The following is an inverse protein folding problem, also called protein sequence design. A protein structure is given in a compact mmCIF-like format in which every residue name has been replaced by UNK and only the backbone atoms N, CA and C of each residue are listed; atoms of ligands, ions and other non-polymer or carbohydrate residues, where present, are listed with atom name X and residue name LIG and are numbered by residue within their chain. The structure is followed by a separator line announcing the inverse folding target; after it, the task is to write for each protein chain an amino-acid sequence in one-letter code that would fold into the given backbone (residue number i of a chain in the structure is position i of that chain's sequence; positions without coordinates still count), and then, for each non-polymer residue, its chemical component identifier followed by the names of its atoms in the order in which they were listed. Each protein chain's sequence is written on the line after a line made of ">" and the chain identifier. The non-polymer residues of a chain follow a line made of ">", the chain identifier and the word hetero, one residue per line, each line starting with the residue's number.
data_IF_446094811974
#
_entry.id   IF_446094811974
#
_cell.length_a   1.000
_cell.length_b   1.000
_cell.length_c   1.000
_cell.angle_alpha   90.00
_cell.angle_beta   90.00
_cell.angle_gamma   90.00
#
_symmetry.space_group_name_H-M   'P 1'
#
loop_
_entity.id
_entity.type
_entity.pdbx_description
1 polymer ?
#
# COMPACT_ATOMS: atom_id res chain seq x y z
N UNK A 1 -29.64 -40.34 2.60
CA UNK A 1 -28.76 -39.45 1.73
C UNK A 1 -28.05 -38.84 2.00
N UNK A 2 -27.18 -39.55 0.89
CA UNK A 2 -25.33 -39.32 0.62
C UNK A 2 -25.46 -38.38 -0.45
N UNK A 3 -25.09 -37.10 -0.69
CA UNK A 3 -24.79 -35.95 -1.56
C UNK A 3 -23.60 -36.35 -2.48
N UNK A 4 -23.38 -36.31 -3.46
CA UNK A 4 -22.42 -36.90 -4.20
C UNK A 4 -22.26 -35.03 -4.93
N UNK A 5 -21.16 -34.72 -4.85
CA UNK A 5 -20.39 -33.42 -5.47
C UNK A 5 -19.67 -33.83 -6.58
N UNK A 6 -20.27 -33.72 -7.50
CA UNK A 6 -19.14 -33.73 -8.84
C UNK A 6 -18.27 -32.26 -8.91
N UNK A 7 -17.28 -32.06 -9.22
CA UNK A 7 -16.54 -30.52 -9.51
C UNK A 7 -16.62 -30.11 -11.30
N UNK A 8 -17.95 -28.99 -11.73
CA UNK A 8 -17.81 -28.99 -12.61
C UNK A 8 -16.86 -28.17 -13.41
N UNK A 9 -15.79 -28.72 -14.28
CA UNK A 9 -14.37 -28.27 -15.07
C UNK A 9 -15.08 -27.08 -16.22
N UNK A 10 -15.15 -25.61 -15.98
CA UNK A 10 -15.28 -24.83 -17.02
C UNK A 10 -13.94 -23.46 -16.27
N UNK A 11 -13.38 -23.59 -16.75
CA UNK A 11 -12.11 -22.64 -16.92
C UNK A 11 -11.76 -23.00 -18.33
N UNK A 12 -12.05 -22.21 -19.20
CA UNK A 12 -11.49 -21.98 -20.68
C UNK A 12 -10.02 -21.25 -20.65
N UNK A 13 -9.23 -22.19 -20.92
CA UNK A 13 -8.26 -21.49 -21.24
C UNK A 13 -8.21 -20.82 -22.21
N UNK A 14 -7.27 -19.82 -22.29
CA UNK A 14 -6.90 -18.88 -23.70
C UNK A 14 -5.45 -19.30 -23.96
N UNK A 15 -5.03 -20.35 -24.67
CA UNK A 15 -3.85 -20.43 -25.23
C UNK A 15 -3.61 -19.24 -26.29
N UNK A 16 -2.65 -19.15 -25.90
CA UNK A 16 -1.69 -18.39 -26.91
C UNK A 16 -1.45 -18.62 -28.26
N UNK A 17 -1.70 -18.29 -29.56
CA UNK A 17 -1.29 -18.80 -30.68
C UNK A 17 -0.74 -17.45 -31.78
N UNK A 18 0.57 -17.81 -32.17
CA UNK A 18 1.11 -17.08 -32.95
C UNK A 18 0.92 -17.24 -34.38
N UNK A 19 0.91 -15.84 -35.09
CA UNK A 19 -0.19 -15.56 -36.54
C UNK A 19 0.94 -14.32 -36.95
N UNK A 20 2.08 -14.87 -37.49
CA UNK A 20 2.42 -13.51 -38.42
C UNK A 20 1.77 -13.42 -39.66
N UNK A 21 1.34 -12.54 -39.64
CA UNK A 21 1.53 -11.77 -41.71
C UNK A 21 1.05 -10.39 -41.56
N UNK A 22 2.28 -10.14 -42.87
CA UNK A 22 2.39 -8.55 -43.06
C UNK A 22 1.04 -8.19 -43.49
N UNK A 23 0.43 -6.80 -43.64
CA UNK A 23 0.13 -6.18 -44.88
C UNK A 23 0.37 -4.96 -44.73
N UNK A 24 0.80 -3.48 -45.06
CA UNK A 24 1.12 -2.23 -44.93
C UNK A 24 0.12 -1.37 -45.38
N UNK A 25 -0.47 0.03 -44.60
CA UNK A 25 -0.50 0.95 -45.98
C UNK A 25 -1.95 1.79 -45.30
N UNK A 26 -1.62 3.14 -44.66
CA UNK A 26 -2.33 4.32 -45.00
C UNK A 26 -3.29 5.02 -44.21
N UNK A 27 -2.91 5.68 -43.46
CA UNK A 27 -3.13 7.02 -42.95
C UNK A 27 -4.01 8.19 -43.84
N UNK A 28 -4.90 8.60 -43.78
CA UNK A 28 -4.88 10.37 -43.33
C UNK A 28 -5.68 10.70 -42.12
N UNK A 29 -5.74 12.18 -41.51
CA UNK A 29 -6.06 12.62 -40.68
C UNK A 29 -7.47 13.37 -40.78
N UNK A 30 -8.47 13.99 -39.87
CA UNK A 30 -8.81 14.55 -39.59
C UNK A 30 -10.57 15.11 -39.98
N UNK A 31 -11.76 15.49 -39.30
CA UNK A 31 -11.76 16.07 -38.16
C UNK A 31 -13.28 16.64 -37.93
N UNK A 32 -13.43 17.04 -36.98
CA UNK A 32 -14.75 17.29 -35.73
C UNK A 32 -16.71 16.99 -36.41
N UNK A 33 -17.07 15.99 -35.89
CA UNK A 33 -17.95 16.96 -35.32
C UNK A 33 -19.81 16.78 -36.20
N UNK A 34 -20.50 16.04 -35.41
CA UNK A 34 -22.03 16.46 -35.15
C UNK A 34 -22.69 15.18 -34.42
N UNK A 35 -23.56 15.63 -33.42
CA UNK A 35 -24.73 15.41 -32.66
C UNK A 35 -25.65 14.65 -33.67
N UNK A 36 -26.04 13.94 -33.22
CA UNK A 36 -27.32 13.02 -33.89
C UNK A 36 -27.94 12.20 -32.43
N UNK A 37 -29.16 13.11 -31.84
CA UNK A 37 -30.52 12.87 -30.65
C UNK A 37 -30.78 11.05 -31.26
N UNK A 38 -30.78 10.62 -30.04
CA UNK A 38 -32.02 9.86 -29.23
C UNK A 38 -32.52 10.44 -28.08
N UNK A 39 -33.79 10.76 -28.45
CA UNK A 39 -34.39 11.25 -28.03
C UNK A 39 -35.44 9.61 -27.72
N UNK A 40 -35.30 9.45 -25.93
CA UNK A 40 -36.16 8.86 -25.12
C UNK A 40 -36.49 9.09 -23.84
N UNK A 41 -37.98 9.57 -24.01
CA UNK A 41 -38.67 10.14 -22.95
C UNK A 41 -39.03 9.12 -21.94
N UNK A 42 -38.82 8.60 -20.67
CA UNK A 42 -38.65 8.27 -19.71
C UNK A 42 -38.91 9.07 -18.07
N UNK A 43 -40.52 9.66 -18.78
CA UNK A 43 -40.58 10.51 -16.97
C UNK A 43 -41.30 9.19 -16.06
N UNK A 44 -39.92 8.85 -15.14
CA UNK A 44 -39.96 8.37 -14.06
C UNK A 44 -39.67 9.18 -12.74
N UNK A 45 -40.22 9.32 -12.16
CA UNK A 45 -40.88 10.79 -11.15
C UNK A 45 -39.41 10.10 -10.04
N UNK A 46 -38.81 10.64 -9.57
CA UNK A 46 -37.56 10.16 -8.75
C UNK A 46 -38.02 10.90 -7.16
N UNK A 47 -38.98 10.02 -6.55
CA UNK A 47 -39.00 10.77 -4.94
C UNK A 47 -37.61 9.65 -4.38
N UNK A 48 -37.11 10.73 -3.48
CA UNK A 48 -36.19 11.09 -3.02
C UNK A 48 -36.30 10.32 -1.32
N UNK A 49 -36.09 9.07 -1.52
CA UNK A 49 -36.26 8.39 0.10
C UNK A 49 -35.46 9.08 0.74
N UNK A 50 -35.29 10.24 1.20
CA UNK A 50 -35.14 10.83 2.71
C UNK A 50 -34.53 9.76 3.12
N UNK A 51 -33.69 9.16 3.47
CA UNK A 51 -33.72 8.07 4.88
C UNK A 51 -33.46 9.15 5.79
N UNK A 52 -34.41 8.44 7.21
CA UNK A 52 -34.51 9.13 8.25
C UNK A 52 -33.39 8.23 9.03
N UNK A 53 -32.77 8.74 9.60
CA UNK A 53 -31.46 8.72 10.64
C UNK A 53 -32.17 8.41 12.18
N UNK A 54 -32.61 6.93 12.06
CA UNK A 54 -32.91 6.53 13.53
C UNK A 54 -31.72 5.90 14.03
N UNK A 55 -31.93 7.00 15.00
CA UNK A 55 -30.97 6.89 15.99
C UNK A 55 -31.02 5.25 16.70
N UNK A 56 -30.54 4.39 16.81
CA UNK A 56 -31.11 3.12 17.33
C UNK A 56 -30.71 3.33 18.72
N UNK A 57 -30.61 2.92 19.68
CA UNK A 57 -29.76 2.95 21.37
C UNK A 57 -28.31 2.05 21.44
N UNK A 58 -27.45 2.09 22.26
CA UNK A 58 -26.07 1.13 21.83
C UNK A 58 -26.59 -0.07 21.79
N UNK A 59 -26.46 -0.89 21.00
CA UNK A 59 -26.76 -1.91 20.81
C UNK A 59 -25.46 -2.90 21.41
N UNK A 60 -24.94 -3.68 21.55
CA UNK A 60 -23.97 -4.35 22.13
C UNK A 60 -22.47 -4.42 21.70
N UNK A 61 -22.29 -4.10 21.10
CA UNK A 61 -21.26 -3.27 19.73
C UNK A 61 -20.49 -2.73 20.81
N UNK A 62 -20.27 -2.65 21.87
CA UNK A 62 -19.35 -1.68 22.41
C UNK A 62 -18.05 -2.62 22.97
N UNK A 63 -18.30 -3.98 23.18
CA UNK A 63 -17.29 -4.73 23.67
C UNK A 63 -15.87 -4.17 22.20
N UNK A 64 -15.95 -4.79 21.31
CA UNK A 64 -15.36 -4.50 20.35
C UNK A 64 -14.06 -2.93 20.02
N UNK A 65 -15.09 -2.29 20.21
CA UNK A 65 -14.87 -1.02 19.68
C UNK A 65 -13.90 -0.10 20.93
N UNK A 66 -14.33 -0.99 22.16
CA UNK A 66 -13.55 -0.40 23.62
C UNK A 66 -12.09 -1.31 23.63
N UNK A 67 -12.27 -2.61 23.15
CA UNK A 67 -11.05 -3.84 22.88
C UNK A 67 -10.04 -2.93 21.77
N UNK A 68 -10.66 -2.55 20.67
CA UNK A 68 -9.33 -1.54 19.39
C UNK A 68 -9.05 -0.60 19.99
N UNK A 69 -10.14 0.21 20.67
CA UNK A 69 -9.67 1.52 21.27
C UNK A 69 -8.12 0.71 22.70
N UNK A 70 -8.27 -0.22 23.39
CA UNK A 70 -7.44 -0.05 24.55
C UNK A 70 -5.89 -0.72 23.67
N UNK A 71 -5.95 -1.68 22.70
CA UNK A 71 -4.96 -1.73 21.76
C UNK A 71 -4.35 -0.37 21.33
N UNK A 72 -5.15 0.15 20.64
CA UNK A 72 -4.29 1.46 19.92
C UNK A 72 -3.80 2.04 21.13
N UNK A 73 -4.57 2.50 22.39
CA UNK A 73 -3.89 3.43 23.20
C UNK A 73 -2.68 2.45 23.75
N UNK A 74 -2.22 0.90 23.89
CA UNK A 74 -1.04 0.34 24.31
C UNK A 74 0.04 0.62 22.91
N UNK A 75 -0.21 0.64 22.04
CA UNK A 75 0.29 1.37 20.52
C UNK A 75 0.78 2.52 20.67
N UNK A 76 0.13 3.21 20.81
CA UNK A 76 0.32 4.82 21.15
C UNK A 76 1.34 4.43 22.34
N UNK A 77 1.11 4.51 23.65
CA UNK A 77 2.38 3.79 24.63
C UNK A 77 3.82 3.63 24.25
N UNK A 78 4.17 2.75 22.55
CA UNK A 78 5.14 2.46 22.56
C UNK A 78 5.51 2.82 20.98
N UNK A 79 5.01 3.78 20.97
CA UNK A 79 5.67 4.97 19.65
C UNK A 79 6.83 5.62 20.49
N UNK A 80 7.48 5.59 19.43
CA UNK A 80 8.87 6.31 19.39
C UNK A 80 9.08 7.34 18.69
N UNK A 81 9.58 8.36 19.15
CA UNK A 81 10.36 9.38 18.12
C UNK A 81 11.23 8.97 17.14
N UNK A 82 11.51 9.72 16.29
CA UNK A 82 12.85 9.43 15.25
C UNK A 82 13.96 9.74 16.11
N UNK A 83 13.74 10.69 16.32
CA UNK A 83 15.43 11.58 17.20
C UNK A 83 15.76 10.42 17.98
N UNK A 84 15.37 9.44 19.00
CA UNK A 84 15.15 8.15 19.69
C UNK A 84 15.52 7.19 19.63
N UNK A 85 15.34 7.04 18.03
CA UNK A 85 15.52 5.72 17.22
C UNK A 85 17.00 5.40 16.87
N UNK A 86 17.58 4.94 17.81
CA UNK A 86 19.36 5.22 17.93
C UNK A 86 19.95 4.18 18.26
N UNK A 87 19.28 3.09 18.66
CA UNK A 87 19.99 1.98 19.43
C UNK A 87 20.03 0.67 18.71
N UNK A 88 21.29 0.30 18.16
CA UNK A 88 20.99 -1.31 17.14
C UNK A 88 20.29 -2.42 17.60
N UNK A 89 19.73 -3.04 17.07
CA UNK A 89 18.67 -4.46 17.36
C UNK A 89 17.53 -4.29 17.80
N UNK A 90 17.15 -2.62 18.28
CA UNK A 90 15.83 -2.13 19.18
C UNK A 90 14.90 -1.88 18.02
N UNK A 91 13.98 -2.49 18.19
CA UNK A 91 12.35 -2.78 17.09
C UNK A 91 11.84 -1.35 17.76
N UNK A 92 11.65 -0.22 16.53
CA UNK A 92 10.77 0.80 17.29
C UNK A 92 9.40 1.00 16.10
N UNK A 93 8.36 1.26 16.97
CA UNK A 93 7.20 1.49 16.43
C UNK A 93 7.35 3.53 16.11
N UNK A 94 6.97 4.19 14.85
CA UNK A 94 6.65 5.06 14.56
C UNK A 94 5.61 5.88 14.21
N UNK A 95 4.86 7.03 14.33
CA UNK A 95 4.01 7.64 13.65
C UNK A 95 4.85 9.11 13.06
N UNK A 96 5.27 8.50 12.07
CA UNK A 96 5.72 9.64 10.62
C UNK A 96 4.46 10.23 9.61
N UNK A 97 5.41 11.53 9.37
CA UNK A 97 4.86 11.54 8.06
C UNK A 97 5.88 11.89 6.46
N UNK A 98 5.49 11.24 5.66
CA UNK A 98 6.34 10.64 4.57
C UNK A 98 6.42 12.39 4.02
N UNK A 99 7.94 12.56 3.87
CA UNK A 99 8.41 13.97 3.22
C UNK A 99 8.52 13.25 1.51
N UNK A 100 9.14 12.27 1.04
CA UNK A 100 9.27 11.78 0.13
C UNK A 100 9.49 10.51 -0.65
N UNK A 101 8.72 9.59 -1.31
CA UNK A 101 9.64 8.14 -1.35
C UNK A 101 10.31 8.41 -2.27
N UNK A 102 11.25 7.18 -2.49
CA UNK A 102 11.73 7.16 -3.94
C UNK A 102 11.45 5.80 -4.40
N UNK A 103 12.19 5.55 -5.73
CA UNK A 103 12.33 4.68 -6.70
C UNK A 103 12.49 3.04 -5.98
N UNK A 104 11.55 2.33 -6.18
CA UNK A 104 11.84 0.54 -6.22
C UNK A 104 13.18 0.60 -7.53
N UNK A 105 14.15 -0.31 -6.45
CA UNK A 105 15.39 -1.20 -7.48
C UNK A 105 15.58 -2.21 -6.61
N UNK A 106 16.01 -2.90 -7.46
CA UNK A 106 16.64 -4.39 -7.64
C UNK A 106 17.72 -4.17 -7.25
N UNK A 107 18.03 -4.76 -6.41
CA UNK A 107 19.45 -5.19 -5.97
C UNK A 107 19.90 -6.33 -5.88
N UNK A 108 21.21 -7.29 -5.98
CA UNK A 108 21.85 -8.63 -6.05
C UNK A 108 22.03 -8.72 -4.45
N UNK A 109 21.67 -9.43 -3.91
CA UNK A 109 22.34 -9.61 -2.39
C UNK A 109 23.05 -11.14 -2.54
N UNK A 110 24.70 -10.81 -2.30
CA UNK A 110 25.52 -11.88 -2.48
C UNK A 110 25.68 -12.79 -1.25
N UNK A 111 24.69 -13.78 -0.53
CA UNK A 111 25.01 -14.51 0.19
C UNK A 111 25.76 -15.54 0.37
N UNK A 112 25.83 -16.01 -1.37
CA UNK A 112 26.82 -16.96 -1.30
C UNK A 112 27.43 -17.00 -2.49
N UNK A 113 28.70 -17.54 -2.48
CA UNK A 113 29.58 -16.92 -3.85
C UNK A 113 29.04 -17.77 -5.03
N UNK A 114 27.78 -18.60 -4.96
CA UNK A 114 27.29 -19.07 -6.58
C UNK A 114 25.90 -18.53 -6.67
N UNK A 115 25.47 -17.91 -5.61
CA UNK A 115 24.05 -17.45 -5.14
C UNK A 115 23.65 -16.51 -5.38
N UNK A 116 23.18 -15.91 -6.11
CA UNK A 116 22.90 -14.40 -6.32
C UNK A 116 21.21 -13.83 -6.12
N UNK A 117 20.73 -13.62 -4.94
CA UNK A 117 19.36 -13.53 -5.11
C UNK A 117 18.81 -11.93 -5.10
N UNK A 118 18.13 -11.56 -6.07
CA UNK A 118 17.40 -10.41 -6.67
C UNK A 118 16.68 -9.53 -5.06
N UNK A 119 17.31 -8.61 -4.80
CA UNK A 119 15.57 -7.91 -3.94
C UNK A 119 15.28 -6.74 -4.45
N UNK A 120 13.89 -6.60 -4.10
CA UNK A 120 13.46 -5.11 -4.44
C UNK A 120 13.77 -4.71 -2.96
N UNK A 121 14.60 -3.01 -3.33
CA UNK A 121 14.40 -2.14 -2.02
C UNK A 121 14.04 -0.82 -2.90
N UNK A 122 13.72 0.15 -1.50
CA UNK A 122 12.98 1.49 -1.42
C UNK A 122 13.76 2.09 -0.70
N UNK A 123 13.68 3.36 -0.62
CA UNK A 123 13.46 3.80 0.55
C UNK A 123 12.65 4.89 0.95
N UNK A 124 12.15 5.48 1.41
CA UNK A 124 11.05 6.75 2.35
C UNK A 124 11.97 7.79 2.97
N UNK A 125 11.54 9.18 2.69
CA UNK A 125 12.34 9.91 3.69
C UNK A 125 11.17 10.09 4.83
N UNK A 126 11.02 10.21 5.80
CA UNK A 126 10.42 10.76 6.72
C UNK A 126 10.56 11.60 7.90
N UNK A 127 9.57 12.19 8.52
CA UNK A 127 9.77 13.21 9.77
C UNK A 127 8.33 13.16 10.70
N UNK A 128 8.90 13.28 12.07
CA UNK A 128 8.00 13.41 12.66
C UNK A 128 8.03 14.79 13.98
N UNK A 129 7.12 14.62 14.84
CA UNK A 129 7.34 15.89 15.41
C UNK A 129 8.42 16.48 16.01
N UNK A 130 9.27 15.93 16.32
CA UNK A 130 10.80 15.71 16.56
C UNK A 130 11.01 17.05 15.68
N UNK A 131 11.29 17.01 14.20
CA UNK A 131 11.71 17.88 13.15
C UNK A 131 12.76 16.75 12.82
N UNK A 132 12.99 16.06 12.96
CA UNK A 132 13.86 14.71 12.50
C UNK A 132 13.45 14.15 11.44
N UNK A 133 14.80 14.27 10.38
CA UNK A 133 13.87 13.53 9.14
C UNK A 133 15.03 12.00 8.97
N UNK A 134 14.65 11.68 8.97
CA UNK A 134 15.07 9.89 8.41
C UNK A 134 14.76 9.18 7.65
N UNK A 135 15.63 8.60 7.01
CA UNK A 135 15.87 7.64 5.57
C UNK A 135 15.36 5.99 6.43
N UNK A 136 13.91 5.53 5.62
CA UNK A 136 13.99 4.29 5.96
C UNK A 136 14.15 3.26 5.02
N UNK A 137 14.49 2.40 4.91
CA UNK A 137 15.28 1.95 3.92
C UNK A 137 14.27 0.07 4.09
N UNK A 138 13.37 0.33 3.00
CA UNK A 138 12.49 -0.56 3.09
C UNK A 138 12.84 -2.12 1.86
N UNK A 139 12.94 -3.16 2.23
CA UNK A 139 13.27 -4.84 2.22
C UNK A 139 12.34 -5.77 1.32
N UNK A 140 12.40 -6.54 0.17
CA UNK A 140 11.51 -7.28 0.06
C UNK A 140 9.87 -6.58 -0.43
N UNK A 141 8.87 -7.75 0.15
CA UNK A 141 7.72 -7.19 0.00
C UNK A 141 7.14 -5.14 0.69
N UNK A 142 7.99 -5.27 1.50
CA UNK A 142 8.07 -3.52 2.04
C UNK A 142 8.51 -2.75 1.58
N UNK A 143 9.48 -2.72 0.56
CA UNK A 143 10.13 -2.30 -0.86
C UNK A 143 8.30 -1.13 -1.44
N UNK A 144 7.62 -2.17 -1.79
CA UNK A 144 6.60 -2.12 -2.32
C UNK A 144 5.43 -1.23 -1.72
N UNK A 145 6.05 -0.93 -0.56
CA UNK A 145 4.53 0.26 0.02
C UNK A 145 5.48 1.86 -0.17
N UNK A 146 6.83 1.95 -0.87
CA UNK A 146 6.71 3.47 -1.62
C UNK A 146 6.00 3.77 -2.95
N UNK A 147 5.02 2.94 -3.48
CA UNK A 147 4.32 3.00 -4.35
C UNK A 147 2.55 3.46 -3.75
N UNK A 148 2.37 3.17 -2.61
CA UNK A 148 0.98 3.17 -2.21
C UNK A 148 1.07 4.46 -0.74
N UNK A 149 2.52 5.13 -0.59
CA UNK A 149 2.31 6.40 -0.19
C UNK A 149 2.87 8.06 -0.61
N UNK A 150 2.57 8.57 -0.17
CA UNK A 150 2.82 9.86 -0.86
C UNK A 150 3.23 10.88 -0.28
N UNK A 151 4.04 11.93 -0.94
CA UNK A 151 4.43 13.25 0.25
C UNK A 151 3.33 13.71 0.64
N UNK A 152 3.12 14.05 2.55
CA UNK A 152 2.38 14.62 2.89
C UNK A 152 1.35 13.45 3.52
N UNK A 153 1.46 12.58 3.35
CA UNK A 153 0.47 11.44 3.97
C UNK A 153 1.53 10.65 5.55
N UNK A 154 0.11 10.39 6.44
CA UNK A 154 0.66 9.97 7.69
C UNK A 154 0.93 8.66 7.96
N UNK A 155 2.13 8.21 8.46
CA UNK A 155 1.76 6.98 8.28
C UNK A 155 2.36 6.42 9.66
N UNK A 156 1.87 4.70 9.82
CA UNK A 156 2.54 4.20 11.15
C UNK A 156 3.40 2.97 10.78
N UNK A 157 4.71 3.01 11.21
CA UNK A 157 5.49 2.02 10.93
C UNK A 157 5.67 1.15 11.86
N UNK A 158 6.07 -0.04 12.16
CA UNK A 158 6.17 -0.70 12.90
C UNK A 158 7.40 -1.74 12.75
N UNK A 159 7.99 -2.36 14.08
CA UNK A 159 8.84 -2.90 13.95
C UNK A 159 9.97 -2.80 13.52
N UNK A 160 10.55 -1.86 12.84
CA UNK A 160 11.37 -1.26 12.46
C UNK A 160 12.63 -0.47 13.21
N UNK A 161 14.26 -1.26 12.48
CA UNK A 161 15.34 -1.04 13.49
C UNK A 161 16.30 0.30 13.05
N UNK A 162 16.88 0.64 13.55
CA UNK A 162 17.92 1.46 13.20
C UNK A 162 19.17 0.28 12.74
N UNK A 163 19.81 0.78 11.71
CA UNK A 163 20.75 0.55 10.47
C UNK A 163 21.68 2.24 10.61
N UNK A 164 22.95 1.64 10.67
CA UNK A 164 24.04 2.82 10.31
C UNK A 164 24.50 2.69 8.95
N UNK A 165 24.45 3.51 8.02
CA UNK A 165 25.12 3.59 6.57
C UNK A 165 26.72 3.87 7.16
N UNK A 166 27.56 2.75 7.25
CA UNK A 166 29.13 2.97 7.08
C UNK A 166 29.98 3.99 6.22
N UNK A 167 29.09 4.09 4.90
CA UNK A 167 29.82 4.26 3.59
C UNK A 167 29.39 6.29 4.09
N UNK A 168 28.16 6.59 4.32
CA UNK A 168 27.81 7.92 5.15
C UNK A 168 27.84 8.34 6.23
N UNK A 169 27.79 7.59 7.41
CA UNK A 169 28.24 7.87 8.74
C UNK A 169 26.51 8.89 8.89
N UNK A 170 25.72 8.12 8.03
CA UNK A 170 24.42 8.21 8.33
C UNK A 170 23.15 7.26 9.09
N UNK A 171 22.75 7.79 10.21
CA UNK A 171 21.38 6.71 10.73
C UNK A 171 20.14 6.63 10.15
N UNK A 172 20.03 5.49 9.79
CA UNK A 172 18.70 4.91 9.34
C UNK A 172 17.91 4.46 9.52
N UNK A 173 16.78 4.37 9.44
CA UNK A 173 15.90 3.21 10.23
C UNK A 173 16.25 2.11 8.69
N UNK A 174 15.31 0.84 9.21
CA UNK A 174 15.50 -0.49 7.66
C UNK A 174 13.66 -1.26 8.48
N UNK A 175 13.07 -1.82 7.25
CA UNK A 175 12.31 -2.51 7.34
C UNK A 175 12.14 -3.89 7.90
N UNK A 176 12.02 -4.87 9.11
CA UNK A 176 11.97 -6.07 9.29
C UNK A 176 11.08 -7.36 8.68
N UNK A 177 11.29 -8.15 8.73
CA UNK A 177 10.33 -9.23 8.23
C UNK A 177 9.11 -9.04 9.10
N UNK A 178 8.95 -8.39 9.96
CA UNK A 178 7.50 -8.30 10.84
C UNK A 178 7.11 -6.86 10.80
N UNK A 179 8.13 -6.19 10.05
CA UNK A 179 7.48 -4.61 10.33
C UNK A 179 5.99 -4.30 8.98
N UNK A 180 5.19 -3.95 9.45
CA UNK A 180 4.00 -3.10 9.13
C UNK A 180 3.66 -1.34 8.63
N UNK A 181 3.40 -1.36 7.18
CA UNK A 181 3.12 0.13 7.34
C UNK A 181 1.82 0.04 7.30
N UNK A 182 0.87 0.92 7.96
CA UNK A 182 -0.33 1.84 7.77
C UNK A 182 -0.63 2.84 7.43
N UNK A 183 -0.59 3.54 6.24
CA UNK A 183 -1.29 4.77 5.97
C UNK A 183 -2.46 4.84 6.48
N UNK A 184 -2.83 6.52 7.15
CA UNK A 184 -3.42 7.33 7.81
C UNK A 184 -4.29 8.20 7.19
N UNK A 185 -3.93 8.84 5.77
CA UNK A 185 -3.87 9.96 4.93
C UNK A 185 -3.19 11.03 5.35
#
# INVERSE_FOLDING_TARGET
>A
NEIHIEPLSSGILCSQVDGSHKNSSKRPRKYEDCFHLFHSTFKRQLKSKRAKLNSSPPGPGTREDQERMTEFKKLQKKLSSLKNCCCKNQKYNVLVMVVHPCHIKEIQVKTRPKSSCKVPVATIVVIDQSETERKVVLWHGAAFWSLTVFPGDIVLLTDIIMYENLWCGEIMLQSTFTSQLLNLG
#
